data_IF_159227412425
#
_entry.id   IF_159227412425
#
_cell.length_a   1.000
_cell.length_b   1.000
_cell.length_c   1.000
_cell.angle_alpha   90.00
_cell.angle_beta   90.00
_cell.angle_gamma   90.00
#
_symmetry.space_group_name_H-M   'P 1'
#
loop_
_entity.id
_entity.type
_entity.pdbx_description
1 polymer ?
#
# COMPACT_ATOMS: atom_id res chain seq x y z
N UNK A 1 -5.68 -12.79 13.36
CA UNK A 1 -6.38 -12.84 12.69
C UNK A 1 -5.71 -11.90 11.75
N UNK A 2 -6.35 -11.39 10.63
CA UNK A 2 -6.40 -10.52 9.47
C UNK A 2 -6.76 -9.37 9.84
N UNK A 3 -5.91 -8.21 9.08
CA UNK A 3 -6.27 -6.91 9.20
C UNK A 3 -7.67 -6.50 8.50
N UNK A 4 -8.32 -6.06 8.90
CA UNK A 4 -9.69 -5.77 8.06
C UNK A 4 -9.32 -3.96 8.17
N UNK A 5 -10.15 -3.23 7.10
CA UNK A 5 -9.87 -2.13 6.74
C UNK A 5 -10.58 -0.95 7.19
N UNK A 6 -11.53 -1.58 8.71
CA UNK A 6 -12.24 -0.65 9.58
C UNK A 6 -11.14 -0.41 10.32
N UNK A 7 -10.30 -1.63 10.91
CA UNK A 7 -9.10 -1.71 11.71
C UNK A 7 -7.57 -0.85 11.35
N UNK A 8 -7.75 -1.04 9.60
CA UNK A 8 -6.77 0.01 9.31
C UNK A 8 -7.45 1.33 9.83
N UNK A 9 -8.19 1.77 9.56
CA UNK A 9 -8.78 3.19 9.37
C UNK A 9 -8.42 3.70 10.91
N UNK A 10 -8.82 3.28 11.92
CA UNK A 10 -9.08 3.33 13.38
C UNK A 10 -7.49 3.60 13.36
N UNK A 11 -6.39 2.78 13.52
CA UNK A 11 -5.07 2.49 13.74
C UNK A 11 -4.73 3.89 12.91
N UNK A 12 -4.82 4.48 11.64
CA UNK A 12 -4.12 5.88 10.87
C UNK A 12 -4.76 6.53 11.66
N UNK A 13 -6.06 7.14 12.09
CA UNK A 13 -6.11 7.79 12.51
C UNK A 13 -5.52 8.23 13.92
N UNK A 14 -5.69 7.22 14.72
CA UNK A 14 -4.93 7.06 16.02
C UNK A 14 -3.24 7.69 15.74
N UNK A 15 -3.12 7.60 15.11
CA UNK A 15 -1.21 8.11 14.61
C UNK A 15 -1.25 9.51 13.90
N UNK A 16 -2.72 10.14 14.12
CA UNK A 16 -2.98 11.80 13.46
C UNK A 16 -3.19 11.12 11.95
N UNK A 17 -3.32 10.51 11.29
CA UNK A 17 -2.94 10.04 9.70
C UNK A 17 -4.82 10.90 9.21
N UNK A 18 -5.04 11.38 8.41
CA UNK A 18 -5.84 12.22 7.97
C UNK A 18 -6.51 10.87 6.81
N UNK A 19 -7.72 10.75 7.10
CA UNK A 19 -8.60 9.65 6.10
C UNK A 19 -9.25 10.17 4.99
N UNK A 20 -8.76 10.19 3.64
CA UNK A 20 -9.59 11.24 2.71
C UNK A 20 -10.13 10.27 1.71
N UNK A 21 -10.50 10.99 0.62
CA UNK A 21 -11.10 9.57 -0.49
C UNK A 21 -10.30 8.84 -0.92
N UNK A 22 -8.75 9.51 -1.33
CA UNK A 22 -8.22 8.97 -2.11
C UNK A 22 -7.24 7.87 -1.49
N UNK A 23 -6.91 8.15 0.23
CA UNK A 23 -6.54 7.20 0.60
C UNK A 23 -7.56 5.74 0.71
N UNK A 24 -8.45 5.72 1.34
CA UNK A 24 -10.12 4.80 1.59
C UNK A 24 -9.87 3.99 -0.12
N UNK A 25 -9.59 4.79 -1.46
CA UNK A 25 -9.56 3.92 -2.38
C UNK A 25 -8.15 3.08 -2.76
N UNK A 26 -7.60 3.70 -2.26
CA UNK A 26 -6.04 2.83 -1.97
C UNK A 26 -5.86 1.82 -1.14
N UNK A 27 -6.44 2.25 0.01
CA UNK A 27 -6.66 0.81 0.90
C UNK A 27 -7.32 -0.46 0.27
N UNK A 28 -8.95 -0.18 -0.57
CA UNK A 28 -9.65 -1.05 -1.47
C UNK A 28 -8.62 -1.51 -2.16
N UNK A 29 -7.68 -1.06 -2.77
CA UNK A 29 -7.22 -1.77 -4.02
C UNK A 29 -5.88 -2.19 -3.34
N UNK A 30 -5.23 -1.74 -2.22
CA UNK A 30 -4.47 -2.44 -1.85
C UNK A 30 -4.81 -3.86 -0.74
N UNK A 31 -5.88 -3.71 -0.16
CA UNK A 31 -6.29 -4.79 0.18
C UNK A 31 -7.13 -6.51 -0.64
N UNK A 32 -7.07 -5.95 -2.05
CA UNK A 32 -7.68 -6.54 -2.78
C UNK A 32 -6.99 -7.99 -3.35
N UNK A 33 -5.36 -7.40 -2.99
CA UNK A 33 -4.73 -8.52 -3.62
C UNK A 33 -2.88 -8.50 -3.14
N UNK A 34 -2.36 -9.23 -3.70
CA UNK A 34 -1.11 -9.06 -2.86
C UNK A 34 0.04 -8.49 -4.28
N UNK A 35 0.42 -7.63 -3.96
CA UNK A 35 0.94 -6.63 -5.48
C UNK A 35 2.34 -6.73 -5.45
N UNK A 36 3.12 -6.44 -6.65
CA UNK A 36 4.60 -7.24 -6.94
C UNK A 36 4.97 -5.69 -7.16
N UNK A 37 4.54 -4.66 -7.00
CA UNK A 37 4.95 -3.43 -7.06
C UNK A 37 4.44 -2.00 -6.93
N UNK A 38 4.81 -1.41 -6.59
CA UNK A 38 4.01 -0.16 -6.28
C UNK A 38 3.22 0.59 -7.72
N UNK A 39 4.07 0.27 -8.62
CA UNK A 39 3.07 0.81 -9.64
C UNK A 39 2.02 -0.37 -10.01
N UNK A 40 1.81 -1.19 -9.70
CA UNK A 40 0.32 -1.80 -10.23
C UNK A 40 -0.81 -1.73 -9.42
N UNK A 41 -0.53 -1.01 -7.94
CA UNK A 41 -1.23 -0.47 -7.22
C UNK A 41 -1.79 0.89 -7.43
N UNK A 42 -0.64 2.15 -8.25
CA UNK A 42 -1.00 2.89 -8.90
C UNK A 42 -1.58 2.92 -10.06
N UNK A 43 -1.79 2.22 -11.01
CA UNK A 43 -2.39 1.69 -11.95
C UNK A 43 -3.79 1.46 -11.72
N UNK A 44 -4.33 0.39 -10.97
CA UNK A 44 -5.21 0.15 -10.48
C UNK A 44 -6.03 1.25 -9.84
N UNK A 45 -5.35 1.76 -8.51
CA UNK A 45 -5.97 3.08 -7.82
C UNK A 45 -6.44 4.57 -9.06
N UNK A 46 -5.38 4.83 -10.07
CA UNK A 46 -5.86 5.90 -10.60
C UNK A 46 -7.00 5.82 -11.85
N UNK A 47 -7.55 4.14 -12.13
CA UNK A 47 -8.46 3.67 -13.00
C UNK A 47 -9.72 4.60 -12.03
N UNK A 48 -9.98 4.38 -10.64
CA UNK A 48 -10.79 4.57 -9.74
C UNK A 48 -10.76 5.96 -9.16
N UNK A 49 -9.69 7.16 -9.04
CA UNK A 49 -9.39 7.77 -9.27
C UNK A 49 -8.46 8.50 -9.69
N UNK A 50 -8.55 8.96 -10.69
CA UNK A 50 -7.34 9.54 -11.34
C UNK A 50 -6.82 10.45 -10.77
N UNK A 51 -7.08 11.13 -9.61
CA UNK A 51 -6.74 12.63 -8.94
C UNK A 51 -5.00 11.59 -8.27
N UNK A 52 -5.14 10.32 -7.99
CA UNK A 52 -4.17 9.97 -6.96
C UNK A 52 -2.93 9.87 -7.88
N UNK A 53 -1.75 10.09 -7.08
CA UNK A 53 -0.61 10.34 -7.27
C UNK A 53 0.26 9.45 -7.03
N UNK A 54 1.40 9.25 -7.63
CA UNK A 54 2.48 8.17 -7.30
C UNK A 54 3.21 8.30 -5.66
N UNK A 55 3.33 9.39 -5.61
CA UNK A 55 3.67 9.73 -4.11
C UNK A 55 2.73 9.42 -2.74
N UNK A 56 1.52 9.83 -3.14
CA UNK A 56 0.31 9.55 -2.23
C UNK A 56 0.67 7.84 -2.04
N UNK A 57 0.90 6.77 -2.90
CA UNK A 57 0.64 5.55 -3.08
C UNK A 57 2.02 5.11 -2.23
N UNK A 58 2.91 5.81 -2.54
CA UNK A 58 4.29 5.13 -2.01
C UNK A 58 3.85 5.64 0.02
N UNK A 59 3.42 6.82 -0.05
CA UNK A 59 3.17 7.47 1.95
C UNK A 59 2.44 6.30 1.94
N UNK A 60 1.17 6.06 1.36
CA UNK A 60 0.43 4.88 1.91
C UNK A 60 1.14 3.45 2.21
N UNK A 61 1.94 3.08 1.12
CA UNK A 61 2.33 1.47 1.40
C UNK A 61 3.55 1.59 2.53
N UNK A 62 3.75 3.15 2.78
CA UNK A 62 5.44 2.99 3.74
C UNK A 62 4.47 3.18 5.54
N UNK A 63 3.83 4.19 5.29
CA UNK A 63 2.55 3.69 6.32
C UNK A 63 2.39 2.22 7.05
N UNK A 64 1.41 1.95 5.89
CA UNK A 64 1.13 0.19 6.64
C UNK A 64 2.36 -0.78 7.06
N UNK A 65 3.44 -0.78 6.40
CA UNK A 65 4.43 -1.26 7.06
C UNK A 65 4.90 -1.05 8.18
N UNK A 66 4.58 0.61 8.38
CA UNK A 66 5.33 0.76 9.89
C UNK A 66 4.24 0.08 10.91
N UNK A 67 2.66 0.07 10.75
CA UNK A 67 1.94 -0.66 11.52
C UNK A 67 1.54 -1.67 11.42
N UNK A 68 2.45 -2.43 10.14
CA UNK A 68 2.60 -3.98 10.65
C UNK A 68 1.41 -4.69 9.40
N UNK A 69 0.89 -4.06 9.00
CA UNK A 69 -0.16 -4.70 7.84
C UNK A 69 0.36 -4.96 6.78
N UNK A 70 1.54 -4.40 6.15
CA UNK A 70 2.31 -4.89 4.94
C UNK A 70 3.55 -5.52 5.05
N UNK A 71 4.21 -6.21 4.31
CA UNK A 71 5.19 -6.68 4.48
C UNK A 71 6.09 -6.79 3.40
N UNK A 72 7.41 -5.98 2.92
CA UNK A 72 7.50 -5.19 1.68
C UNK A 72 8.28 -6.61 1.56
N UNK A 73 8.03 -6.90 -0.03
CA UNK A 73 9.23 -7.90 -0.35
C UNK A 73 10.40 -7.90 -1.01
N UNK A 74 11.85 -7.96 -0.93
CA UNK A 74 13.13 -7.51 -1.40
C UNK A 74 13.38 -8.66 -2.59
N UNK A 75 13.74 -8.66 -3.69
CA UNK A 75 14.78 -9.24 -4.42
C UNK A 75 15.94 -8.77 -4.74
N UNK A 76 16.96 -9.71 -4.39
CA UNK A 76 18.14 -9.13 -4.50
C UNK A 76 18.92 -8.50 -5.88
N UNK A 77 18.50 -7.52 -6.79
CA UNK A 77 19.02 -7.50 -8.04
C UNK A 77 19.32 -5.47 -8.07
N UNK A 78 20.53 -5.44 -8.30
CA UNK A 78 20.84 -4.01 -8.47
C UNK A 78 21.28 -3.70 -9.92
N UNK A 79 20.66 -2.42 -10.21
CA UNK A 79 20.25 -1.58 -9.43
C UNK A 79 18.71 -1.85 -9.58
N UNK A 80 17.99 -1.70 -8.50
CA UNK A 80 16.55 -2.55 -8.56
C UNK A 80 15.56 -1.54 -9.39
N UNK A 81 15.68 0.01 -9.34
CA UNK A 81 15.01 0.79 -10.14
C UNK A 81 14.62 0.61 -11.44
N UNK A 82 16.14 0.10 -11.85
CA UNK A 82 16.32 0.21 -13.45
C UNK A 82 15.83 -0.98 -14.04
N UNK A 83 15.42 -1.86 -13.10
CA UNK A 83 14.76 -3.19 -13.79
C UNK A 83 13.58 -3.14 -13.31
N UNK A 84 12.67 -2.30 -12.48
CA UNK A 84 11.56 -2.21 -12.70
C UNK A 84 10.78 -2.03 -11.29
N UNK A 85 10.31 -3.08 -11.11
CA UNK A 85 9.26 -3.74 -9.62
C UNK A 85 10.56 -4.74 -9.15
N UNK A 86 11.39 -4.34 -8.20
CA UNK A 86 12.18 -5.24 -7.67
C UNK A 86 12.05 -5.57 -6.93
N UNK A 87 10.63 -5.06 -5.60
CA UNK A 87 10.46 -4.68 -4.43
C UNK A 87 8.66 -5.00 -4.90
N UNK A 88 8.16 -5.63 -3.59
CA UNK A 88 6.53 -5.71 -3.91
C UNK A 88 5.94 -5.66 -2.04
N UNK A 89 5.05 -5.61 -2.43
CA UNK A 89 4.21 -6.10 -0.70
C UNK A 89 3.17 -6.55 -0.58
N UNK A 90 2.93 -7.30 0.40
CA UNK A 90 2.56 -8.74 0.89
C UNK A 90 1.62 -8.57 1.63
N UNK A 91 0.13 -8.52 1.96
CA UNK A 91 -0.79 -8.62 3.60
C UNK A 91 0.54 -9.48 4.22
N UNK A 92 -0.02 -8.79 5.62
CA UNK A 92 0.31 -10.26 6.81
C UNK A 92 -0.74 -10.49 7.18
N UNK A 93 -0.87 -11.76 6.95
CA UNK A 93 -2.13 -12.45 6.88
C UNK A 93 -2.39 -13.06 8.27
N UNK A 94 -1.23 -12.73 9.34
CA UNK A 94 -0.74 -13.34 10.81
C UNK A 94 -0.46 -12.05 11.35
N UNK A 95 -1.44 -11.87 12.43
CA UNK A 95 -0.72 -10.90 13.41
C UNK A 95 -1.11 -11.20 14.94
#
# INVERSE_FOLDING_TARGET
GMWQKEQIIAELQKRGKRITEQRKVLLDVILEGNWTCCKEIYYEAVKRDPSIGMATVYRMLSTLEEIGVLTRTYRYSFPPEEKGCESGWQQRLYV
#
